data_IF_046603318834
#
_entry.id   IF_046603318834
#
_cell.length_a   1.000
_cell.length_b   1.000
_cell.length_c   1.000
_cell.angle_alpha   90.00
_cell.angle_beta   90.00
_cell.angle_gamma   90.00
#
_symmetry.space_group_name_H-M   'P 1'
#
loop_
_entity.id
_entity.type
_entity.pdbx_description
1 polymer ?
#
# COMPACT_ATOMS: atom_id res chain seq x y z
N UNK A 1 8.86 -12.08 -9.90
CA UNK A 1 7.49 -12.05 -8.96
C UNK A 1 7.92 -11.02 -8.52
N UNK A 2 6.70 -9.78 -8.33
CA UNK A 2 6.68 -8.58 -7.81
C UNK A 2 5.70 -8.94 -6.51
N UNK A 3 6.01 -8.47 -5.78
CA UNK A 3 4.99 -8.30 -4.31
C UNK A 3 4.36 -7.27 -3.97
N UNK A 4 3.43 -7.20 -4.24
CA UNK A 4 2.09 -6.09 -3.48
C UNK A 4 2.08 -6.15 -1.96
N UNK A 5 3.03 -4.73 -1.81
CA UNK A 5 2.60 -4.69 -0.37
C UNK A 5 1.98 -3.28 -0.16
N UNK A 6 1.20 -3.29 0.88
CA UNK A 6 0.06 -2.13 1.77
C UNK A 6 0.71 -1.39 2.68
N UNK A 7 0.97 -0.08 2.81
CA UNK A 7 1.31 0.88 3.55
C UNK A 7 0.31 1.30 3.98
N UNK A 8 0.12 1.00 5.22
CA UNK A 8 -0.85 2.24 6.46
C UNK A 8 -0.18 3.11 7.05
N UNK A 9 -0.64 4.38 6.82
CA UNK A 9 0.55 5.18 7.48
C UNK A 9 -1.00 6.30 7.42
N UNK A 10 -1.08 7.30 8.37
CA UNK A 10 -1.87 8.17 8.49
C UNK A 10 -0.98 9.87 7.78
N UNK A 11 0.31 9.53 7.76
CA UNK A 11 0.72 10.56 7.41
C UNK A 11 0.88 10.74 6.02
N UNK A 12 0.57 11.25 5.11
CA UNK A 12 0.69 11.67 3.74
C UNK A 12 2.39 11.64 3.17
N UNK A 13 3.33 12.31 3.98
CA UNK A 13 4.67 12.46 3.46
C UNK A 13 5.50 11.67 3.96
N UNK A 14 5.20 10.81 5.07
CA UNK A 14 5.55 9.11 5.41
C UNK A 14 5.38 8.59 4.74
N UNK A 15 3.91 8.28 4.39
CA UNK A 15 3.48 7.57 3.40
C UNK A 15 3.96 7.30 2.53
N UNK A 16 4.04 8.28 1.42
CA UNK A 16 4.34 8.18 0.38
C UNK A 16 6.30 7.76 0.26
N UNK A 17 7.15 8.57 0.84
CA UNK A 17 8.44 7.89 1.14
C UNK A 17 8.72 6.44 1.69
N UNK A 18 7.32 5.51 2.33
CA UNK A 18 7.80 4.45 2.39
C UNK A 18 7.73 4.45 1.13
N UNK A 19 6.52 4.39 0.27
CA UNK A 19 6.06 3.57 -1.01
C UNK A 19 7.17 4.08 -1.85
N UNK A 20 7.74 5.02 -2.33
CA UNK A 20 8.69 5.16 -2.78
C UNK A 20 9.50 4.60 -2.92
N UNK A 21 10.67 4.14 -1.32
CA UNK A 21 11.36 3.59 -1.17
C UNK A 21 11.19 1.59 -1.74
N UNK A 22 9.39 1.30 -0.99
CA UNK A 22 9.52 0.11 -1.37
C UNK A 22 9.58 -0.43 -2.92
N UNK A 23 8.79 0.92 -3.66
CA UNK A 23 9.35 0.75 -5.08
C UNK A 23 10.37 0.46 -5.90
N UNK A 24 11.46 1.05 -4.96
CA UNK A 24 12.92 1.47 -5.75
C UNK A 24 13.29 -0.44 -5.34
N UNK A 25 13.08 -1.13 -4.65
CA UNK A 25 13.67 -2.17 -4.57
C UNK A 25 12.60 -3.33 -5.12
N UNK A 26 11.58 -2.42 -5.75
CA UNK A 26 11.29 -3.88 -6.94
C UNK A 26 9.86 -4.03 -6.62
N UNK A 27 9.20 -3.49 -5.18
CA UNK A 27 8.23 -4.19 -4.98
C UNK A 27 6.93 -3.45 -5.58
N UNK A 28 5.81 -3.61 -5.53
CA UNK A 28 4.28 -2.46 -6.11
C UNK A 28 4.00 -1.98 -4.54
N UNK A 29 3.91 -0.99 -4.09
CA UNK A 29 3.59 -0.50 -3.26
C UNK A 29 1.84 0.28 -2.86
N UNK A 30 1.13 0.43 -2.21
CA UNK A 30 -0.15 0.81 -2.36
C UNK A 30 -0.21 1.42 -0.99
N UNK A 31 -0.76 2.92 -0.81
CA UNK A 31 -0.66 3.67 0.22
C UNK A 31 -1.86 3.83 0.90
N UNK A 32 -2.54 3.33 2.18
CA UNK A 32 -3.30 3.86 2.64
C UNK A 32 -3.55 4.79 4.15
N UNK A 33 -4.37 5.77 3.92
CA UNK A 33 -4.24 6.50 5.55
C UNK A 33 -4.76 5.62 6.40
N UNK A 34 -5.74 4.42 7.03
CA UNK A 34 -5.92 3.94 7.69
C UNK A 34 -6.16 2.22 7.27
N UNK A 35 -6.11 1.42 8.11
CA UNK A 35 -6.55 0.17 8.14
C UNK A 35 -7.82 -0.55 7.38
N UNK A 36 -8.73 0.42 7.25
CA UNK A 36 -10.16 0.51 6.99
C UNK A 36 -10.25 0.18 5.43
N UNK A 37 -9.09 1.25 4.97
CA UNK A 37 -9.37 1.49 3.43
C UNK A 37 -8.34 0.72 2.84
N UNK A 38 -7.40 0.52 3.33
CA UNK A 38 -6.69 -1.14 2.58
C UNK A 38 -7.22 -2.44 2.89
N UNK A 39 -8.41 -3.00 3.99
CA UNK A 39 -9.22 -3.83 4.05
C UNK A 39 -10.38 -3.68 3.04
N UNK A 40 -10.82 -2.63 2.37
CA UNK A 40 -11.71 -2.62 1.39
C UNK A 40 -10.73 -3.01 0.14
N UNK A 41 -9.81 -2.26 -0.10
CA UNK A 41 -9.11 -2.53 -1.28
C UNK A 41 -8.83 -3.86 -1.18
N UNK A 42 -8.53 -4.64 -0.70
CA UNK A 42 -8.14 -5.84 -0.23
C UNK A 42 -9.17 -7.06 -0.91
N UNK A 43 -10.66 -6.70 0.31
CA UNK A 43 -11.80 -7.48 -0.03
C UNK A 43 -12.50 -7.00 -1.94
N UNK A 44 -12.15 -6.19 -2.30
CA UNK A 44 -12.46 -5.74 -3.68
C UNK A 44 -11.42 -6.39 -4.86
N UNK A 45 -10.15 -6.88 -4.38
CA UNK A 45 -9.92 -8.10 -5.26
C UNK A 45 -10.34 -9.43 -4.57
N UNK A 46 -10.93 -9.63 -3.61
CA UNK A 46 -11.21 -10.86 -3.17
C UNK A 46 -12.71 -11.44 -4.08
N UNK A 47 -13.42 -10.35 -4.46
CA UNK A 47 -14.79 -10.71 -5.12
C UNK A 47 -14.36 -10.42 -6.47
N UNK A 48 -13.48 -10.46 -7.46
CA UNK A 48 -13.50 -10.77 -8.57
C UNK A 48 -13.50 -12.14 -9.41
#
# INVERSE_FOLDING_TARGET
MKYRIYVIEDDENIRNLICVALENFGYCASGFETAEEALDSLSALLRR
#
